data_IF_453429913363
#
_entry.id   IF_453429913363
#
_cell.length_a   1.000
_cell.length_b   1.000
_cell.length_c   1.000
_cell.angle_alpha   90.00
_cell.angle_beta   90.00
_cell.angle_gamma   90.00
#
_symmetry.space_group_name_H-M   'P 1'
#
loop_
_entity.id
_entity.type
_entity.pdbx_description
1 polymer ?
#
# COMPACT_ATOMS: atom_id res chain seq x y z
N UNK A 1 2.85 17.52 29.53
CA UNK A 1 3.02 16.80 28.30
C UNK A 1 3.66 17.17 28.19
N UNK A 2 4.89 16.48 28.08
CA UNK A 2 6.71 16.95 27.15
C UNK A 2 6.11 15.86 26.76
N UNK A 3 6.32 16.54 25.11
CA UNK A 3 6.65 16.33 23.48
C UNK A 3 7.80 15.74 23.39
N UNK A 4 8.75 14.67 23.97
CA UNK A 4 10.61 14.79 23.69
C UNK A 4 10.53 14.89 22.31
N UNK A 5 11.74 15.57 21.52
CA UNK A 5 11.58 15.70 20.22
C UNK A 5 11.96 14.11 19.09
N UNK A 6 11.51 13.54 18.21
CA UNK A 6 11.75 12.73 17.85
C UNK A 6 13.66 12.98 17.43
N UNK A 7 14.39 11.81 18.07
CA UNK A 7 15.86 12.04 17.76
C UNK A 7 16.39 12.28 16.70
N UNK A 8 17.13 13.05 16.18
CA UNK A 8 17.49 13.59 15.02
C UNK A 8 18.23 12.19 13.96
N UNK A 9 18.63 11.31 14.85
CA UNK A 9 18.87 9.92 14.49
C UNK A 9 18.33 9.38 14.04
N UNK A 10 16.82 9.09 14.61
CA UNK A 10 15.96 7.94 13.86
C UNK A 10 15.11 8.67 12.40
N UNK A 11 15.18 10.20 12.17
CA UNK A 11 14.94 10.99 10.96
C UNK A 11 16.13 9.81 10.08
N UNK A 12 17.33 10.40 10.44
CA UNK A 12 18.50 9.72 9.36
C UNK A 12 18.29 8.37 9.24
N UNK A 13 18.02 7.02 10.34
CA UNK A 13 18.32 5.94 10.03
C UNK A 13 17.12 6.12 8.94
N UNK A 14 15.97 6.19 8.99
CA UNK A 14 14.58 6.17 7.95
C UNK A 14 15.44 6.41 6.87
N UNK A 15 15.97 7.53 6.76
CA UNK A 15 16.38 8.47 5.25
C UNK A 15 17.65 7.45 4.72
N UNK A 16 18.29 6.90 5.54
CA UNK A 16 19.14 5.69 5.20
C UNK A 16 18.80 4.50 4.87
N UNK A 17 17.71 4.04 5.49
CA UNK A 17 16.81 2.64 5.26
C UNK A 17 16.16 3.06 3.88
N UNK A 18 15.30 4.32 4.04
CA UNK A 18 15.28 4.56 2.70
C UNK A 18 15.95 4.25 1.06
N UNK A 19 16.88 5.30 1.49
CA UNK A 19 17.90 5.53 0.59
C UNK A 19 18.71 3.61 0.22
N UNK A 20 18.71 3.18 0.96
CA UNK A 20 19.39 1.51 1.19
C UNK A 20 18.14 0.66 0.42
N UNK A 21 17.14 1.00 0.94
CA UNK A 21 16.16 -0.10 0.63
C UNK A 21 15.55 0.17 -0.51
N UNK A 22 15.31 1.77 -1.17
CA UNK A 22 14.99 2.28 -2.39
C UNK A 22 15.90 1.45 -3.50
N UNK A 23 15.34 0.22 -4.19
CA UNK A 23 16.20 0.00 -5.11
C UNK A 23 16.76 0.95 -5.65
N UNK A 24 18.66 0.57 -6.45
CA UNK A 24 18.75 1.79 -7.13
C UNK A 24 18.49 1.90 -8.48
N UNK A 25 16.60 1.98 -8.53
CA UNK A 25 16.32 2.20 -9.87
C UNK A 25 17.06 3.30 -10.73
N UNK A 26 17.67 3.32 -11.57
CA UNK A 26 18.94 3.58 -12.89
C UNK A 26 17.64 3.36 -13.75
N UNK A 27 17.60 4.59 -14.61
CA UNK A 27 16.73 4.88 -15.83
C UNK A 27 16.41 3.65 -16.23
N UNK A 28 17.53 3.11 -16.76
CA UNK A 28 17.51 1.14 -17.46
C UNK A 28 15.93 0.75 -16.80
N UNK A 29 15.32 0.75 -15.55
CA UNK A 29 14.78 -0.10 -14.95
C UNK A 29 13.17 0.40 -15.05
N UNK A 30 13.23 1.51 -15.78
CA UNK A 30 11.71 2.17 -16.65
C UNK A 30 11.59 1.90 -18.13
N UNK A 31 12.79 1.52 -18.43
CA UNK A 31 13.13 0.46 -20.12
C UNK A 31 12.93 -0.08 -20.19
N UNK A 32 13.28 -1.08 -18.82
CA UNK A 32 13.03 -2.58 -19.04
C UNK A 32 11.54 -3.33 -19.58
N UNK A 33 11.67 -3.54 -20.55
CA UNK A 33 10.09 -4.44 -21.02
C UNK A 33 9.98 -5.28 -19.54
N UNK A 34 10.69 -5.81 -19.03
CA UNK A 34 10.48 -7.15 -17.62
C UNK A 34 10.09 -5.78 -16.27
N UNK A 35 10.24 -4.68 -16.67
CA UNK A 35 10.09 -4.26 -14.90
C UNK A 35 8.83 -2.98 -15.52
N UNK A 36 7.73 -3.88 -14.78
CA UNK A 36 6.28 -3.24 -15.36
C UNK A 36 5.94 -1.83 -14.14
N UNK A 37 6.86 -1.57 -13.24
CA UNK A 37 6.79 -0.23 -12.37
C UNK A 37 5.88 0.59 -12.65
N UNK A 38 5.48 1.06 -14.13
CA UNK A 38 4.65 2.07 -14.41
C UNK A 38 3.80 1.44 -15.18
N UNK A 39 3.98 0.30 -15.69
CA UNK A 39 3.00 -0.78 -17.06
C UNK A 39 1.03 -0.48 -16.81
N UNK A 40 0.38 0.60 -17.43
CA UNK A 40 -0.95 0.73 -17.17
C UNK A 40 -1.27 -0.61 -17.62
N UNK A 41 -1.28 -1.02 -18.56
CA UNK A 41 -1.62 -2.32 -19.18
C UNK A 41 -1.44 -3.55 -18.77
N UNK A 42 -0.31 -3.73 -18.02
CA UNK A 42 0.13 -5.02 -18.24
C UNK A 42 -0.71 -6.00 -16.77
N UNK A 43 -1.22 -5.23 -15.82
CA UNK A 43 -1.80 -5.31 -14.73
C UNK A 43 -3.29 -5.26 -14.61
N UNK A 44 -3.90 -6.09 -13.53
CA UNK A 44 -5.47 -5.87 -13.54
C UNK A 44 -5.48 -4.45 -12.24
N UNK A 45 -5.41 -3.49 -12.51
CA UNK A 45 -6.17 -2.64 -11.05
C UNK A 45 -7.01 -2.67 -10.22
N UNK A 46 -7.94 -3.31 -10.94
CA UNK A 46 -9.44 -3.42 -10.36
C UNK A 46 -9.10 -4.40 -9.57
N UNK A 47 -8.47 -5.36 -9.75
CA UNK A 47 -7.71 -6.29 -8.47
C UNK A 47 -7.11 -5.96 -7.23
N UNK A 48 -6.53 -4.74 -7.43
CA UNK A 48 -5.70 -4.16 -6.55
C UNK A 48 -6.40 -2.98 -5.86
N UNK A 49 -7.54 -2.00 -6.59
CA UNK A 49 -8.57 -1.05 -5.83
C UNK A 49 -9.21 -2.40 -5.19
N UNK A 50 -10.12 -3.18 -5.20
CA UNK A 50 -10.57 -4.17 -4.85
C UNK A 50 -10.02 -4.73 -3.46
N UNK A 51 -8.96 -4.99 -3.81
CA UNK A 51 -7.84 -5.61 -2.84
C UNK A 51 -7.49 -4.97 -1.48
N UNK A 52 -6.96 -3.34 -1.75
CA UNK A 52 -6.87 -2.50 -1.05
C UNK A 52 -8.24 -2.06 -0.08
N UNK A 53 -9.17 -1.86 -1.21
CA UNK A 53 -10.71 -1.36 -0.42
C UNK A 53 -11.07 -2.48 0.65
N UNK A 54 -10.56 -3.88 0.45
CA UNK A 54 -11.10 -4.89 1.15
C UNK A 54 -10.67 -5.40 2.28
N UNK A 55 -8.90 -4.66 1.68
CA UNK A 55 -7.74 -4.43 3.22
C UNK A 55 -8.24 -4.33 4.05
N UNK A 56 -8.07 -2.51 4.25
CA UNK A 56 -8.74 -1.08 5.09
C UNK A 56 -10.17 -1.67 5.62
N UNK A 57 -11.10 -2.26 4.58
CA UNK A 57 -12.53 -2.44 5.87
C UNK A 57 -11.85 -3.73 6.27
N UNK A 58 -11.34 -4.79 6.41
CA UNK A 58 -11.53 -5.91 7.10
C UNK A 58 -10.42 -4.94 8.22
N UNK A 59 -9.68 -3.68 8.37
CA UNK A 59 -8.66 -3.07 9.60
C UNK A 59 -9.88 -2.96 10.42
N UNK A 60 -10.79 -2.13 9.76
CA UNK A 60 -12.55 -1.53 10.99
C UNK A 60 -12.38 -2.55 11.82
N UNK A 61 -12.92 -4.06 11.32
CA UNK A 61 -12.96 -5.31 12.08
C UNK A 61 -12.12 -5.36 13.19
N UNK A 62 -10.46 -5.96 12.80
CA UNK A 62 -10.08 -6.79 13.50
C UNK A 62 -9.30 -6.05 14.63
N UNK A 63 -9.66 -7.02 15.97
CA UNK A 63 -9.38 -6.41 17.28
C UNK A 63 -8.41 -6.71 18.06
N UNK A 64 -7.45 -7.11 17.23
CA UNK A 64 -5.67 -6.94 17.71
C UNK A 64 -4.35 -6.18 18.01
N UNK A 65 -5.13 -5.26 16.89
CA UNK A 65 -4.23 -3.97 16.31
C UNK A 65 -4.42 -2.74 16.91
N UNK A 66 -5.57 -2.36 17.54
CA UNK A 66 -5.92 -1.45 17.70
C UNK A 66 -5.39 0.06 17.70
N UNK A 67 -4.11 0.14 18.16
CA UNK A 67 -3.61 1.30 18.30
C UNK A 67 -2.56 2.09 17.24
N UNK A 68 -2.13 0.94 16.34
CA UNK A 68 -1.07 1.49 15.01
C UNK A 68 -2.30 1.83 14.22
N UNK A 69 -3.61 1.75 14.00
CA UNK A 69 -4.86 1.94 13.33
C UNK A 69 -5.78 2.36 13.38
N UNK A 70 -5.81 3.06 14.58
CA UNK A 70 -6.95 4.25 14.75
C UNK A 70 -7.69 4.94 13.93
N UNK A 71 -6.28 5.84 12.91
CA UNK A 71 -6.96 6.95 12.13
C UNK A 71 -7.09 6.33 10.87
N UNK A 72 -8.07 6.70 9.88
CA UNK A 72 -7.89 6.50 8.83
C UNK A 72 -6.45 6.89 7.83
N UNK A 73 -6.10 7.85 8.25
CA UNK A 73 -4.46 7.68 7.61
C UNK A 73 -3.27 6.35 8.11
N UNK A 74 -3.55 6.32 9.06
CA UNK A 74 -2.91 5.06 9.94
C UNK A 74 -3.62 3.70 9.26
N UNK A 75 -4.59 3.34 8.49
CA UNK A 75 -5.33 2.46 8.43
C UNK A 75 -4.96 2.38 6.23
N UNK A 76 -5.16 3.34 6.00
CA UNK A 76 -4.30 3.52 4.44
C UNK A 76 -2.72 3.27 4.60
N UNK A 77 -2.26 3.77 5.54
CA UNK A 77 -0.96 3.29 5.55
C UNK A 77 -0.53 2.13 5.80
N UNK A 78 -1.15 1.39 6.62
CA UNK A 78 -1.23 -0.38 6.12
C UNK A 78 -1.10 -0.89 4.88
N UNK A 79 -2.56 -0.42 4.67
CA UNK A 79 -2.76 -1.01 3.31
C UNK A 79 -1.35 -0.81 2.35
N UNK A 80 -0.84 0.53 2.60
CA UNK A 80 0.46 0.54 1.74
C UNK A 80 1.65 -0.28 2.08
N UNK A 81 1.84 -0.37 3.17
CA UNK A 81 3.06 -1.56 3.92
C UNK A 81 2.76 -2.62 3.45
N UNK A 82 1.75 -3.14 3.37
CA UNK A 82 0.90 -4.86 3.04
C UNK A 82 0.91 -4.88 1.51
N UNK A 83 0.76 -3.64 0.80
CA UNK A 83 0.48 -3.77 -0.30
C UNK A 83 2.07 -3.73 -1.17
N UNK A 84 3.20 -2.96 -0.55
CA UNK A 84 4.56 -2.93 -1.01
C UNK A 84 5.09 -4.09 -0.67
N UNK A 85 4.69 -4.81 0.50
CA UNK A 85 5.02 -6.17 0.83
C UNK A 85 4.92 -7.16 -0.29
N UNK A 86 3.19 -7.12 -0.51
CA UNK A 86 2.76 -8.28 -1.62
C UNK A 86 3.44 -7.94 -2.88
N UNK A 87 3.50 -6.57 -3.34
CA UNK A 87 4.16 -6.68 -4.43
C UNK A 87 5.90 -6.98 -4.34
N UNK A 88 6.59 -6.95 -3.43
CA UNK A 88 7.83 -7.50 -3.54
C UNK A 88 7.87 -8.44 -3.78
N UNK A 89 7.15 -9.19 -3.09
CA UNK A 89 6.87 -11.01 -2.75
C UNK A 89 6.85 -11.83 -4.10
N UNK A 90 5.95 -10.34 -5.18
CA UNK A 90 5.47 -11.00 -6.68
C UNK A 90 6.51 -10.86 -7.34
N UNK A 91 7.31 -9.78 -7.38
CA UNK A 91 8.51 -9.92 -7.81
C UNK A 91 9.27 -10.47 -7.46
N UNK A 92 9.85 -11.18 -6.52
CA UNK A 92 10.54 -11.86 -6.34
C UNK A 92 10.08 -13.39 -6.72
N UNK A 93 8.58 -13.54 -6.56
CA UNK A 93 8.70 -14.78 -7.35
C UNK A 93 8.32 -15.12 -8.79
N UNK A 94 8.39 -14.11 -9.18
CA UNK A 94 8.51 -13.58 -10.78
C UNK A 94 9.45 -14.00 -11.43
N UNK A 95 10.80 -13.28 -10.48
CA UNK A 95 12.35 -13.31 -10.90
C UNK A 95 12.65 -15.38 -10.96
N UNK A 96 12.54 -15.46 -9.90
CA UNK A 96 12.61 -17.09 -9.48
C UNK A 96 12.09 -18.18 -10.33
N UNK A 97 11.06 -17.38 -11.08
CA UNK A 97 9.89 -18.38 -12.48
C UNK A 97 10.29 -17.24 -13.14
N UNK A 98 11.38 -16.85 -13.98
CA UNK A 98 11.59 -16.50 -15.12
C UNK A 98 10.27 -15.89 -15.32
N UNK A 99 9.48 -15.28 -15.16
CA UNK A 99 7.79 -14.65 -15.97
C UNK A 99 7.43 -13.56 -15.39
N UNK A 100 8.76 -12.47 -14.99
CA UNK A 100 8.34 -11.11 -15.34
C UNK A 100 8.63 -10.72 -16.78
N UNK A 101 7.58 -9.48 -16.71
CA UNK A 101 7.03 -9.46 -18.07
C UNK A 101 5.66 -9.93 -18.51
N UNK A 102 5.65 -10.75 -17.69
CA UNK A 102 4.02 -11.72 -18.38
C UNK A 102 2.69 -10.62 -17.44
N UNK A 103 1.34 -10.51 -18.31
CA UNK A 103 0.45 -10.16 -17.79
C UNK A 103 0.35 -10.66 -16.43
N UNK A 104 -0.30 -9.81 -15.29
CA UNK A 104 -0.52 -9.95 -13.92
C UNK A 104 0.58 -10.39 -13.17
N UNK A 105 2.07 -10.47 -13.62
CA UNK A 105 3.66 -11.00 -12.86
C UNK A 105 4.43 -9.53 -12.48
N UNK A 106 4.33 -9.27 -11.44
CA UNK A 106 5.57 -8.43 -11.25
C UNK A 106 5.32 -7.26 -10.51
N UNK A 107 5.98 -6.12 -9.51
CA UNK A 107 5.67 -5.29 -9.19
C UNK A 107 5.58 -3.96 -9.74
N UNK A 108 4.36 -3.60 -9.23
CA UNK A 108 3.30 -1.95 -10.13
C UNK A 108 3.84 -1.17 -8.88
N UNK A 109 4.49 0.00 -9.39
CA UNK A 109 4.02 1.42 -8.61
C UNK A 109 2.05 1.92 -8.48
N UNK A 110 1.80 1.96 -9.78
CA UNK A 110 0.19 2.10 -10.54
C UNK A 110 -0.96 1.38 -9.73
N UNK A 111 -0.39 0.00 -9.21
CA UNK A 111 -0.92 -1.35 -8.74
C UNK A 111 -1.36 -0.31 -7.14
N UNK A 112 0.04 0.00 -6.79
CA UNK A 112 0.09 0.15 -5.49
C UNK A 112 -1.06 1.45 -5.41
N UNK A 113 -1.06 2.11 -6.03
CA UNK A 113 -1.73 3.44 -6.32
C UNK A 113 -2.98 3.19 -6.57
N UNK A 114 -4.12 2.06 -7.14
CA UNK A 114 -4.87 1.15 -6.91
C UNK A 114 -5.45 1.08 -5.38
N UNK A 115 -4.45 -0.06 -4.88
CA UNK A 115 -4.43 -0.11 -3.40
C UNK A 115 -5.07 0.85 -2.70
N UNK A 116 -4.19 1.75 -2.20
CA UNK A 116 -4.37 3.12 -1.27
C UNK A 116 -5.92 3.99 -2.06
N UNK A 117 -5.71 4.01 -3.73
CA UNK A 117 -7.64 4.45 -3.57
C UNK A 117 -8.46 3.94 -3.45
N UNK A 118 -8.49 2.69 -3.37
CA UNK A 118 -9.35 1.46 -2.53
C UNK A 118 -9.46 1.59 -1.42
N UNK A 119 -8.41 1.76 -0.85
CA UNK A 119 -8.76 2.21 0.36
C UNK A 119 -9.29 3.37 1.21
N UNK A 120 -8.61 4.64 0.29
CA UNK A 120 -9.05 5.96 0.02
C UNK A 120 -10.77 5.95 0.50
N UNK A 121 -11.44 5.39 -0.46
CA UNK A 121 -12.57 4.98 -0.78
C UNK A 121 -13.36 4.38 0.01
N UNK A 122 -12.61 3.62 0.75
CA UNK A 122 -13.43 2.64 2.19
C UNK A 122 -13.44 4.04 2.93
N UNK A 123 -12.48 4.20 3.81
CA UNK A 123 -12.17 5.45 4.78
C UNK A 123 -13.69 6.35 4.64
N UNK A 124 -13.48 7.21 3.44
CA UNK A 124 -14.73 7.96 2.60
C UNK A 124 -16.05 7.60 3.00
N UNK A 125 -15.91 6.74 2.53
CA UNK A 125 -17.47 5.65 2.52
C UNK A 125 -18.04 5.39 3.91
N UNK A 126 -17.13 4.63 4.97
CA UNK A 126 -16.76 4.83 6.36
C UNK A 126 -17.29 5.93 6.94
N UNK A 127 -16.76 7.24 6.59
CA UNK A 127 -17.08 8.41 6.87
C UNK A 127 -18.11 9.14 6.70
N UNK A 128 -18.69 9.14 5.39
CA UNK A 128 -20.48 9.04 5.26
C UNK A 128 -21.49 8.52 5.73
N UNK A 129 -20.98 7.37 5.85
CA UNK A 129 -22.16 6.60 6.59
C UNK A 129 -22.47 6.74 8.25
N UNK A 130 -21.13 7.38 8.54
CA UNK A 130 -21.26 7.53 10.22
C UNK A 130 -21.94 9.00 10.61
N UNK A 131 -22.18 9.79 8.76
CA UNK A 131 -23.40 10.82 8.96
C UNK A 131 -24.65 10.85 8.89
N UNK A 132 -25.11 9.70 8.77
CA UNK A 132 -26.07 9.38 8.77
C UNK A 132 -26.53 8.76 9.58
N UNK A 133 -27.91 9.48 10.43
CA UNK A 133 -28.81 9.26 11.42
C UNK A 133 -29.32 7.40 11.10
N UNK A 134 -29.34 6.68 11.78
CA UNK A 134 -29.70 5.18 11.97
C UNK A 134 -28.51 4.29 10.93
N UNK A 135 -27.64 4.87 10.49
CA UNK A 135 -26.10 3.42 10.39
C UNK A 135 -25.14 4.11 11.06
N UNK A 136 -24.95 4.80 11.55
CA UNK A 136 -24.11 4.95 12.81
C UNK A 136 -24.05 4.16 14.01
N UNK A 137 -25.38 3.10 13.96
CA UNK A 137 -25.12 1.73 15.32
C UNK A 137 -24.90 0.71 14.28
N UNK A 138 -24.52 0.47 13.10
CA UNK A 138 -24.31 -0.80 12.30
C UNK A 138 -22.55 -0.63 12.01
N UNK A 139 -21.69 0.57 12.49
CA UNK A 139 -20.68 0.67 12.47
C UNK A 139 -19.65 0.50 13.65
#
# INVERSE_FOLDING_TARGET
MVTSPAPRWLGILVLVATLTLIPRCGVAQFLDPDNKILCWHCNSHNAHFIGGATADAALHFMPFVKQSWETPARRVATVAIAGVGLELADYVQCRQAHSCGRPDKGFGVIDLGYDLAGAAVTELLIAGLKRVPGLKRLL
#
